data_IF_771329903144
#
_entry.id   IF_771329903144
#
_cell.length_a   1.000
_cell.length_b   1.000
_cell.length_c   1.000
_cell.angle_alpha   90.00
_cell.angle_beta   90.00
_cell.angle_gamma   90.00
#
_symmetry.space_group_name_H-M   'P 1'
#
loop_
_entity.id
_entity.type
_entity.pdbx_description
1 polymer ?
#
# COMPACT_ATOMS: atom_id res chain seq x y z
N UNK A 1 -6.34 0.33 -14.33
CA UNK A 1 -5.31 -0.97 -14.28
C UNK A 1 -4.03 -0.73 -14.30
N UNK A 2 -3.27 -1.25 -13.00
CA UNK A 2 -1.36 -1.02 -13.17
C UNK A 2 -0.91 -2.24 -14.32
N UNK A 3 0.24 -2.04 -15.20
CA UNK A 3 0.78 -2.61 -15.99
C UNK A 3 1.69 -3.65 -15.48
N UNK A 4 1.02 -5.28 -15.29
CA UNK A 4 1.64 -6.01 -14.63
C UNK A 4 3.19 -5.69 -14.93
N UNK A 5 4.02 -5.21 -15.86
CA UNK A 5 5.57 -5.41 -16.15
C UNK A 5 6.00 -4.25 -15.24
N UNK A 6 5.11 -3.44 -14.02
CA UNK A 6 5.78 -2.96 -13.44
C UNK A 6 6.40 -4.07 -12.11
N UNK A 7 5.75 -5.25 -12.11
CA UNK A 7 6.42 -6.25 -11.47
C UNK A 7 7.80 -6.57 -11.64
N UNK A 8 8.34 -7.00 -12.32
CA UNK A 8 9.58 -7.12 -13.27
C UNK A 8 10.45 -6.01 -13.00
N UNK A 9 9.98 -5.05 -11.93
CA UNK A 9 10.85 -4.54 -11.79
C UNK A 9 11.31 -4.44 -10.53
N UNK A 10 12.75 -5.29 -10.25
CA UNK A 10 13.47 -5.49 -8.85
C UNK A 10 13.64 -4.26 -7.90
N UNK A 11 13.30 -3.07 -8.53
CA UNK A 11 13.42 -1.84 -7.66
C UNK A 11 12.13 -1.54 -6.46
N UNK A 12 10.76 -2.40 -7.22
CA UNK A 12 9.81 -2.11 -6.53
C UNK A 12 9.30 -2.64 -5.55
N UNK A 13 8.97 -1.77 -4.08
CA UNK A 13 8.89 -2.68 -2.64
C UNK A 13 7.49 -3.61 -2.94
N UNK A 14 7.72 -4.93 -3.24
CA UNK A 14 6.80 -5.65 -3.48
C UNK A 14 6.08 -6.09 -1.42
N UNK A 15 4.81 -6.41 -1.86
CA UNK A 15 4.20 -6.88 -0.80
C UNK A 15 4.10 -8.85 -0.61
N UNK A 16 5.68 -9.05 0.29
CA UNK A 16 5.53 -10.56 0.25
C UNK A 16 4.64 -11.10 1.54
N UNK A 17 3.93 -12.44 1.73
CA UNK A 17 3.08 -13.26 1.99
C UNK A 17 4.09 -13.77 3.04
N UNK A 18 4.18 -13.43 4.03
CA UNK A 18 4.98 -14.54 5.37
C UNK A 18 5.25 -15.96 5.18
N UNK A 19 6.19 -16.71 5.49
CA UNK A 19 5.85 -18.41 5.38
C UNK A 19 4.70 -19.07 5.86
N UNK A 20 4.64 -18.58 6.97
CA UNK A 20 3.53 -18.59 8.02
C UNK A 20 2.24 -18.16 7.53
N UNK A 21 2.22 -17.37 6.86
CA UNK A 21 0.74 -16.96 6.16
C UNK A 21 -0.63 -18.01 5.86
N UNK A 22 -1.45 -18.01 6.74
CA UNK A 22 -2.52 -18.72 6.32
C UNK A 22 -3.45 -18.16 4.91
N UNK A 23 -3.23 -16.86 4.58
CA UNK A 23 -3.90 -16.29 3.20
C UNK A 23 -2.72 -17.21 2.31
N UNK A 24 -1.26 -17.13 2.43
CA UNK A 24 -0.24 -17.58 1.16
C UNK A 24 -0.63 -19.27 1.34
N UNK A 25 -0.66 -19.98 2.75
CA UNK A 25 -1.44 -21.43 2.30
C UNK A 25 -2.56 -21.94 1.60
N UNK A 26 -3.80 -20.59 1.40
CA UNK A 26 -4.97 -20.75 0.77
C UNK A 26 -4.22 -20.69 -0.77
N UNK A 27 -3.61 -19.86 -0.68
CA UNK A 27 -3.38 -18.98 -2.22
C UNK A 27 -2.49 -20.03 -3.08
N UNK A 28 -1.57 -20.75 -2.07
CA UNK A 28 -0.51 -21.92 -2.56
C UNK A 28 -1.53 -23.43 -2.63
N UNK A 29 -3.19 -23.22 -2.45
CA UNK A 29 -3.82 -24.12 -2.52
C UNK A 29 -3.57 -25.66 -1.70
N UNK A 30 -3.00 -25.45 -0.40
CA UNK A 30 -2.47 -26.19 0.48
C UNK A 30 -1.01 -26.60 0.92
N UNK A 31 -0.38 -25.96 -0.52
CA UNK A 31 1.03 -27.24 -1.51
C UNK A 31 2.07 -26.74 -0.13
N UNK A 32 1.92 -26.26 0.78
CA UNK A 32 3.32 -25.74 2.15
C UNK A 32 4.15 -25.00 1.14
N UNK A 33 5.52 -25.27 1.77
CA UNK A 33 6.16 -24.43 1.19
C UNK A 33 6.87 -24.69 0.04
N UNK A 34 6.78 -25.50 -1.12
CA UNK A 34 6.80 -26.06 -2.32
C UNK A 34 5.61 -24.67 -3.35
N UNK A 35 5.40 -23.88 -2.85
CA UNK A 35 4.21 -22.93 -3.80
C UNK A 35 4.65 -22.90 -5.36
N UNK A 36 5.20 -23.59 -5.80
CA UNK A 36 5.54 -23.93 -6.71
C UNK A 36 5.04 -24.09 -8.40
N UNK A 37 4.12 -24.19 -7.96
CA UNK A 37 2.59 -24.32 -9.46
C UNK A 37 1.25 -24.34 -8.84
N UNK A 38 0.74 -23.03 -8.52
CA UNK A 38 -0.66 -23.44 -8.31
C UNK A 38 -1.68 -23.83 -9.75
N UNK A 39 -2.63 -24.73 -9.59
CA UNK A 39 -3.34 -24.86 -10.64
C UNK A 39 -4.36 -24.19 -11.32
N UNK A 40 -5.00 -22.81 -10.05
CA UNK A 40 -6.19 -21.88 -10.02
C UNK A 40 -5.12 -20.65 -10.77
N UNK A 41 -5.47 -20.05 -11.78
CA UNK A 41 -5.14 -18.54 -11.82
C UNK A 41 -5.91 -17.78 -10.66
N UNK A 42 -7.05 -18.30 -10.54
CA UNK A 42 -8.38 -17.58 -9.93
C UNK A 42 -8.76 -18.16 -8.76
N UNK A 43 -8.32 -17.23 -7.42
CA UNK A 43 -8.62 -18.13 -5.97
C UNK A 43 -9.93 -17.79 -5.83
N UNK A 44 -10.95 -18.33 -5.14
CA UNK A 44 -12.43 -17.30 -4.11
C UNK A 44 -11.70 -18.17 -3.17
N UNK A 45 -11.60 -16.61 -2.26
CA UNK A 45 -11.18 -16.95 -0.98
C UNK A 45 -13.14 -17.07 -0.23
N UNK A 46 -13.58 -17.62 0.40
CA UNK A 46 -14.73 -17.41 1.34
C UNK A 46 -15.09 -16.97 2.74
N UNK A 47 -13.73 -16.81 3.13
CA UNK A 47 -13.92 -16.40 4.42
C UNK A 47 -12.93 -15.45 5.05
N UNK A 48 -12.72 -15.08 5.85
CA UNK A 48 -11.78 -13.79 5.85
C UNK A 48 -10.78 -14.69 7.02
N UNK A 49 -9.52 -14.55 6.60
CA UNK A 49 -8.28 -14.85 7.18
C UNK A 49 -7.43 -13.81 8.15
N UNK A 50 -7.33 -14.51 9.56
CA UNK A 50 -6.87 -14.12 10.40
C UNK A 50 -5.65 -13.43 10.12
N UNK A 51 -5.15 -12.29 9.80
CA UNK A 51 -3.43 -11.54 9.23
C UNK A 51 -2.77 -12.15 10.16
N UNK A 52 -1.17 -12.31 9.34
CA UNK A 52 -0.15 -12.46 10.00
C UNK A 52 0.96 -11.96 9.30
N UNK A 53 1.66 -11.26 10.31
CA UNK A 53 2.75 -10.33 10.28
C UNK A 53 2.63 -9.06 9.69
N UNK A 54 3.00 -9.45 8.32
CA UNK A 54 3.03 -7.95 7.34
C UNK A 54 1.66 -7.91 6.79
N UNK A 55 0.77 -8.71 7.09
CA UNK A 55 -1.08 -8.37 6.42
C UNK A 55 -1.38 -7.53 7.63
N UNK A 56 -1.01 -8.11 9.37
CA UNK A 56 -1.72 -7.09 9.68
C UNK A 56 -1.51 -5.60 9.77
N UNK A 57 -0.29 -4.83 9.78
CA UNK A 57 0.11 -4.19 8.82
C UNK A 57 -0.49 -2.81 7.66
N UNK A 58 -1.40 -3.29 7.21
CA UNK A 58 -2.08 -2.61 5.58
C UNK A 58 -3.51 -2.97 5.81
N UNK A 59 -4.34 -1.86 5.37
CA UNK A 59 -5.42 -2.05 5.37
C UNK A 59 -5.90 -2.52 3.83
N UNK A 60 -5.36 -2.38 3.07
CA UNK A 60 -5.84 -3.08 1.59
C UNK A 60 -4.57 -3.89 1.20
N UNK A 61 -4.73 -4.51 0.13
CA UNK A 61 -3.74 -5.44 -0.86
C UNK A 61 -4.31 -5.15 -2.06
N UNK A 62 -3.67 -4.73 -3.07
CA UNK A 62 -3.87 -4.94 -4.43
C UNK A 62 -3.12 -6.13 -4.90
N UNK A 63 -1.56 -6.37 -4.87
CA UNK A 63 -0.73 -7.60 -5.47
C UNK A 63 -0.28 -8.02 -4.38
N UNK A 64 -0.10 -9.47 -4.20
CA UNK A 64 0.73 -10.17 -2.96
C UNK A 64 1.40 -11.05 -3.77
N UNK A 65 2.34 -11.07 -3.63
CA UNK A 65 3.81 -12.09 -3.84
C UNK A 65 3.46 -13.32 -2.49
N UNK A 66 3.57 -14.28 -3.39
CA UNK A 66 2.82 -15.51 -2.55
C UNK A 66 4.12 -16.69 -2.79
N UNK A 67 5.10 -16.35 -3.51
CA UNK A 67 6.48 -17.06 -3.16
C UNK A 67 7.36 -16.42 -4.38
N UNK A 68 8.85 -16.33 -3.90
CA UNK A 68 9.92 -15.90 -4.43
C UNK A 68 10.59 -16.53 -5.39
N UNK A 69 10.58 -17.81 -5.30
CA UNK A 69 11.03 -19.20 -5.38
C UNK A 69 10.20 -20.28 -6.24
N UNK A 70 10.72 -21.28 -7.29
CA UNK A 70 11.73 -21.05 -8.32
C UNK A 70 11.27 -20.04 -8.91
N UNK A 71 10.03 -19.17 -9.22
CA UNK A 71 9.90 -18.07 -9.64
C UNK A 71 8.86 -17.58 -8.85
N UNK A 72 8.69 -16.16 -9.34
CA UNK A 72 7.52 -14.88 -8.81
C UNK A 72 6.14 -15.28 -9.04
N UNK A 73 5.67 -15.89 -7.97
CA UNK A 73 4.58 -15.88 -7.97
C UNK A 73 3.29 -14.73 -7.50
N UNK A 74 2.79 -14.27 -8.35
CA UNK A 74 1.55 -13.54 -7.68
C UNK A 74 0.37 -13.47 -7.72
N UNK A 75 -0.80 -12.79 -7.09
CA UNK A 75 -2.17 -12.79 -7.37
C UNK A 75 -2.40 -11.10 -6.98
N UNK A 76 -3.36 -11.13 -7.98
CA UNK A 76 -4.27 -9.53 -7.88
C UNK A 76 -4.95 -9.85 -6.83
N UNK A 77 -5.67 -8.55 -5.84
CA UNK A 77 -6.78 -9.07 -4.98
C UNK A 77 -8.18 -8.30 -5.69
N UNK A 78 -9.10 -8.98 -6.27
CA UNK A 78 -10.31 -8.95 -6.84
C UNK A 78 -11.47 -8.37 -5.93
N UNK A 79 -11.53 -7.03 -5.50
CA UNK A 79 -12.11 -6.71 -4.48
C UNK A 79 -14.09 -7.11 -5.06
N UNK A 80 -14.82 -7.91 -4.27
CA UNK A 80 -15.90 -7.61 -4.46
C UNK A 80 -16.52 -6.31 -4.87
N UNK A 81 -17.89 -6.57 -5.68
CA UNK A 81 -18.67 -5.33 -6.06
C UNK A 81 -19.35 -4.73 -5.04
N UNK A 82 -19.17 -3.16 -4.41
CA UNK A 82 -19.37 -2.57 -2.93
C UNK A 82 -19.26 -1.28 -3.63
N UNK A 83 -20.95 -0.96 -2.74
CA UNK A 83 -21.49 0.42 -3.05
C UNK A 83 -20.93 1.04 -2.38
N UNK A 84 -20.15 2.26 -2.79
CA UNK A 84 -19.67 3.40 -2.30
C UNK A 84 -20.67 5.01 -2.19
N UNK A 85 -20.87 5.56 -0.76
CA UNK A 85 -21.65 6.62 -1.11
C UNK A 85 -20.35 7.90 -2.33
N UNK A 86 -21.48 8.11 -3.03
CA UNK A 86 -20.92 9.78 -3.80
C UNK A 86 -20.63 10.68 -3.28
N UNK A 87 -21.25 10.79 -2.14
CA UNK A 87 -21.31 12.02 -0.67
C UNK A 87 -20.71 11.13 -0.02
N UNK A 88 -19.31 12.27 0.83
CA UNK A 88 -19.08 11.64 2.29
C UNK A 88 -18.90 12.85 2.85
N UNK A 89 -18.84 12.73 4.10
CA UNK A 89 -18.00 13.26 5.55
C UNK A 89 -16.75 13.62 5.58
N UNK A 90 -16.36 15.09 6.01
CA UNK A 90 -14.79 14.91 6.46
C UNK A 90 -14.00 14.56 4.82
N UNK A 91 -14.47 15.11 3.95
CA UNK A 91 -13.67 14.87 2.71
C UNK A 91 -12.11 15.49 3.29
N UNK A 92 -11.32 14.61 2.51
CA UNK A 92 -9.71 14.40 2.50
C UNK A 92 -9.02 15.15 1.02
N UNK A 93 -7.94 15.90 1.32
CA UNK A 93 -7.39 16.37 0.30
C UNK A 93 -6.45 14.92 -0.15
N UNK A 94 -6.67 14.33 -1.26
CA UNK A 94 -5.40 13.64 -1.80
C UNK A 94 -4.69 14.50 -3.07
N UNK A 95 -3.66 14.31 -2.93
CA UNK A 95 -2.44 14.76 -4.80
C UNK A 95 -1.80 13.67 -4.82
N UNK A 96 -1.23 14.13 -6.04
CA UNK A 96 -0.04 13.04 -6.66
C UNK A 96 1.06 13.42 -6.08
N UNK A 97 1.93 12.95 -6.45
CA UNK A 97 3.66 13.10 -6.35
C UNK A 97 4.03 14.32 -6.23
N UNK A 98 3.08 15.31 -7.03
CA UNK A 98 3.70 16.78 -7.15
C UNK A 98 2.15 17.71 -7.32
N UNK A 99 2.61 18.04 -6.17
CA UNK A 99 0.99 18.51 -5.56
C UNK A 99 0.74 20.21 -6.57
N UNK A 100 0.13 19.59 -7.25
CA UNK A 100 -0.45 20.66 -8.14
C UNK A 100 -2.03 20.75 -8.61
N UNK A 101 -2.99 22.22 -8.94
CA UNK A 101 -4.48 22.20 -9.08
C UNK A 101 -4.98 21.19 -9.28
N UNK A 102 -4.75 20.35 -11.03
CA UNK A 102 -4.91 20.05 -11.55
C UNK A 102 -4.72 17.82 -11.08
N UNK A 103 -4.13 17.64 -10.39
CA UNK A 103 -3.72 16.72 -9.58
C UNK A 103 -4.29 16.49 -8.01
N UNK A 104 -5.21 16.88 -7.91
CA UNK A 104 -5.87 16.57 -6.52
C UNK A 104 -7.57 16.60 -7.13
N UNK A 105 -7.62 16.06 -5.55
CA UNK A 105 -9.07 15.34 -5.29
C UNK A 105 -9.93 15.24 -3.87
N UNK A 106 -11.01 15.22 -4.10
CA UNK A 106 -11.08 15.03 -2.84
C UNK A 106 -11.85 13.27 -2.33
N UNK A 107 -11.47 12.82 -1.26
CA UNK A 107 -11.70 11.19 -1.05
C UNK A 107 -12.46 11.24 0.48
N UNK A 108 -13.24 10.13 0.14
CA UNK A 108 -13.73 9.23 1.63
C UNK A 108 -12.60 8.85 2.62
N UNK A 109 -12.48 9.84 3.50
CA UNK A 109 -11.37 9.44 4.46
C UNK A 109 -11.71 7.71 5.26
N UNK A 110 -12.59 7.21 5.46
CA UNK A 110 -13.26 5.63 5.39
C UNK A 110 -12.11 4.63 4.87
N UNK A 111 -11.82 5.14 3.27
CA UNK A 111 -11.45 4.20 2.60
C UNK A 111 -10.27 4.40 2.23
N UNK A 112 -9.12 2.68 1.85
CA UNK A 112 -7.98 2.61 1.54
C UNK A 112 -7.65 3.45 0.20
N UNK A 113 -7.72 4.69 -0.05
CA UNK A 113 -7.80 5.38 -1.43
C UNK A 113 -6.02 5.88 -1.85
N UNK A 114 -5.37 6.24 -0.72
CA UNK A 114 -3.50 7.22 -0.72
C UNK A 114 -3.00 6.16 0.29
N UNK A 115 -1.55 6.57 -0.01
CA UNK A 115 -0.58 6.33 0.76
C UNK A 115 -0.60 7.90 2.00
N UNK A 116 0.11 7.50 2.71
CA UNK A 116 0.39 9.09 4.06
C UNK A 116 1.48 9.65 3.00
N UNK A 117 1.27 11.04 3.58
CA UNK A 117 2.48 11.69 3.15
C UNK A 117 2.60 13.31 4.57
N UNK A 118 3.87 12.68 5.07
CA UNK A 118 3.93 13.18 6.60
C UNK A 118 4.93 14.51 6.03
N UNK A 119 5.10 15.00 6.83
CA UNK A 119 5.75 16.61 6.84
C UNK A 119 6.11 16.89 8.35
N UNK A 120 7.76 17.75 8.40
CA UNK A 120 7.57 18.30 9.95
C UNK A 120 6.90 19.17 10.51
N UNK A 121 6.68 19.26 11.83
CA UNK A 121 5.92 20.50 12.13
C UNK A 121 6.75 21.40 13.04
N UNK A 122 6.95 22.56 13.16
CA UNK A 122 6.32 23.88 12.44
C UNK A 122 7.03 23.91 11.27
N UNK A 123 5.65 23.80 9.92
CA UNK A 123 6.04 23.82 8.62
C UNK A 123 7.09 25.00 8.35
N UNK A 124 7.76 24.73 7.52
CA UNK A 124 8.67 25.82 6.86
C UNK A 124 7.65 25.87 4.93
N UNK A 125 7.28 27.38 4.85
CA UNK A 125 6.67 27.77 3.63
C UNK A 125 7.67 27.25 2.36
N UNK A 126 8.69 26.64 2.30
CA UNK A 126 9.81 26.64 1.57
C UNK A 126 10.09 25.37 1.08
N UNK A 127 10.06 24.29 1.86
CA UNK A 127 10.57 23.21 1.95
C UNK A 127 9.61 22.03 2.41
N UNK A 128 8.63 22.04 1.33
CA UNK A 128 7.12 21.24 1.58
C UNK A 128 7.51 19.89 0.94
N UNK A 129 8.37 19.04 1.41
CA UNK A 129 8.92 17.74 0.66
C UNK A 129 7.91 16.46 1.52
N UNK A 130 7.63 15.98 1.35
CA UNK A 130 7.39 14.89 2.21
C UNK A 130 7.71 13.59 2.02
N UNK A 131 7.38 12.73 3.16
CA UNK A 131 8.12 11.34 3.39
C UNK A 131 7.22 10.38 3.10
N UNK A 132 6.86 9.33 2.87
CA UNK A 132 6.32 8.38 2.81
C UNK A 132 6.64 7.15 3.80
N UNK A 133 6.21 6.22 4.53
CA UNK A 133 6.02 5.26 5.50
C UNK A 133 5.32 3.68 4.49
N UNK A 134 5.62 4.02 3.50
CA UNK A 134 4.70 2.76 2.75
C UNK A 134 5.03 1.23 2.81
N UNK A 135 4.19 0.33 3.12
CA UNK A 135 4.90 -0.92 3.08
C UNK A 135 5.46 -1.66 1.79
N UNK A 136 4.60 -1.54 0.85
CA UNK A 136 5.08 -1.72 -0.41
C UNK A 136 4.61 -0.27 -1.38
N UNK A 137 4.71 -0.61 -2.45
CA UNK A 137 4.48 0.18 -3.83
C UNK A 137 3.03 0.37 -3.98
N UNK A 138 2.79 1.25 -4.28
CA UNK A 138 0.76 1.47 -4.29
C UNK A 138 0.18 1.50 -3.42
N UNK A 139 0.76 1.26 -2.20
CA UNK A 139 -0.08 1.20 -1.14
C UNK A 139 -1.27 1.98 -1.08
N UNK A 140 -2.46 1.99 -0.66
CA UNK A 140 -3.06 2.01 0.21
C UNK A 140 -4.00 1.90 1.57
N UNK A 141 -4.09 3.28 2.36
CA UNK A 141 -4.30 3.54 3.36
C UNK A 141 -5.93 4.37 3.67
N UNK A 142 -5.98 3.87 5.16
CA UNK A 142 -6.98 5.20 5.55
C UNK A 142 -6.59 6.36 5.54
N UNK A 143 -7.47 7.00 6.08
CA UNK A 143 -6.70 8.36 6.34
C UNK A 143 -6.31 8.40 8.22
N UNK A 144 -6.99 7.31 9.04
CA UNK A 144 -6.79 7.21 10.03
C UNK A 144 -4.80 6.57 10.46
N UNK A 145 -4.99 5.42 9.48
CA UNK A 145 -3.71 4.21 9.42
C UNK A 145 -2.96 5.58 8.87
N UNK A 146 -2.86 6.19 7.91
CA UNK A 146 -2.05 7.56 7.20
C UNK A 146 -1.60 8.68 8.18
N UNK A 147 -2.75 9.04 8.91
CA UNK A 147 -2.36 9.93 10.48
C UNK A 147 -1.76 9.35 11.49
N UNK A 148 -1.62 7.84 11.19
CA UNK A 148 -1.22 7.50 12.90
C UNK A 148 0.78 6.92 12.51
N UNK A 149 0.70 6.51 11.42
CA UNK A 149 1.98 6.55 10.67
C UNK A 149 2.80 7.55 10.72
N UNK A 150 2.29 8.68 10.25
CA UNK A 150 3.35 10.15 10.38
C UNK A 150 2.94 10.41 11.61
N UNK A 151 2.34 9.98 12.81
CA UNK A 151 2.61 10.58 14.26
C UNK A 151 3.29 9.27 14.79
N UNK A 152 3.78 8.71 13.95
CA UNK A 152 4.78 7.33 14.61
C UNK A 152 6.16 8.02 14.48
N UNK A 153 6.78 8.58 13.62
CA UNK A 153 7.80 8.88 12.70
C UNK A 153 8.67 9.40 13.55
N UNK A 154 8.63 10.58 13.92
CA UNK A 154 9.00 10.78 14.87
C UNK A 154 8.34 12.36 15.57
N UNK A 155 8.99 13.00 17.10
CA UNK A 155 8.07 14.01 17.27
C UNK A 155 8.36 15.67 16.65
N UNK A 156 7.34 15.38 15.84
CA UNK A 156 7.57 16.91 14.76
C UNK A 156 6.41 16.14 13.62
N UNK A 157 6.16 15.09 13.32
CA UNK A 157 6.03 14.17 11.90
C UNK A 157 4.22 14.55 11.93
N UNK A 158 3.70 15.15 10.88
CA UNK A 158 2.10 14.86 10.79
C UNK A 158 2.10 15.08 9.29
N UNK A 159 0.58 14.90 9.34
CA UNK A 159 -0.22 14.96 7.69
C UNK A 159 -0.23 16.70 7.19
N UNK A 160 0.03 16.51 5.89
CA UNK A 160 0.57 18.52 5.54
C UNK A 160 0.27 18.12 3.88
N UNK A 161 -0.09 19.76 3.27
CA UNK A 161 -0.13 19.67 2.23
C UNK A 161 1.31 20.47 1.62
N UNK A 162 2.08 19.10 1.33
CA UNK A 162 3.33 19.12 0.72
C UNK A 162 3.07 19.78 -0.78
N UNK A 163 4.19 20.25 -1.82
CA UNK A 163 4.81 20.44 -2.74
C UNK A 163 5.41 19.40 -3.56
N UNK A 164 5.64 18.10 -3.31
CA UNK A 164 6.49 17.19 -3.77
C UNK A 164 6.19 16.15 -2.69
N UNK A 165 6.63 15.20 -3.52
CA UNK A 165 7.45 13.87 -2.21
C UNK A 165 8.80 13.91 -2.53
N UNK A 166 9.60 13.70 -1.28
CA UNK A 166 10.93 13.34 -1.39
C UNK A 166 11.35 12.50 -1.72
N UNK A 167 11.97 12.38 -3.35
CA UNK A 167 12.21 11.21 -4.05
C UNK A 167 13.15 10.51 -3.70
N UNK A 168 14.41 11.05 -3.09
CA UNK A 168 15.45 10.21 -2.65
C UNK A 168 15.24 9.69 -1.44
N UNK A 169 14.09 10.11 -0.60
CA UNK A 169 13.86 9.32 0.48
C UNK A 169 13.07 8.09 0.22
N UNK A 170 12.08 8.49 -0.82
CA UNK A 170 11.39 7.47 -1.37
C UNK A 170 12.21 6.32 -1.93
N UNK A 171 13.30 6.75 -3.33
CA UNK A 171 14.11 5.68 -3.65
C UNK A 171 14.70 4.81 -3.02
N UNK A 172 15.52 6.00 -1.67
CA UNK A 172 16.39 5.09 -0.46
C UNK A 172 15.76 3.68 -0.12
N UNK A 173 14.33 3.82 0.35
CA UNK A 173 13.36 2.54 0.76
C UNK A 173 13.30 1.51 -0.24
N UNK A 174 13.14 2.04 -1.40
CA UNK A 174 13.00 0.70 -1.95
C UNK A 174 13.89 0.27 -2.35
N UNK A 175 15.11 0.24 -2.26
CA UNK A 175 16.50 -0.05 -2.37
C UNK A 175 17.38 -1.14 -0.75
N UNK A 176 16.38 -0.52 -0.06
CA UNK A 176 16.94 -0.99 1.43
C UNK A 176 16.39 -2.12 1.93
N UNK A 177 15.09 -3.05 0.82
CA UNK A 177 14.25 -3.94 1.61
C UNK A 177 15.03 -5.40 0.66
#
# INVERSE_FOLDING_TARGET
>A
WADPDYLSDDTILKFELGSDSNLRTRLCENAGPSCTTPTENVITLTQDYICDGVECNVDTVRVVQVSAAPFDLYYEYIRPPCVELAFYQNAKKLSQRTNSADATMCANPLLPLAQEACCTNPFSLGDRKAIMDQRYDGERVTYSTASSRCSALDSGYGMCNYSEIDKDLYDAKRTSS
#
